data_IF_832459833543
#
_entry.id   IF_832459833543
#
_cell.length_a   1.000
_cell.length_b   1.000
_cell.length_c   1.000
_cell.angle_alpha   90.00
_cell.angle_beta   90.00
_cell.angle_gamma   90.00
#
_symmetry.space_group_name_H-M   'P 1'
#
loop_
_entity.id
_entity.type
_entity.pdbx_description
1 polymer ?
#
# COMPACT_ATOMS: atom_id res chain seq x y z
N UNK A 1 -3.62 -20.07 -24.09
CA UNK A 1 -2.89 -19.31 -25.20
C UNK A 1 -2.63 -18.25 -23.56
N UNK A 2 -1.39 -17.13 -23.99
CA UNK A 2 -1.23 -16.54 -22.77
C UNK A 2 -0.89 -14.92 -23.24
N UNK A 3 -1.60 -14.04 -22.74
CA UNK A 3 -1.21 -12.60 -22.94
C UNK A 3 -0.16 -11.75 -22.57
N UNK A 4 0.37 -11.07 -22.97
CA UNK A 4 1.58 -10.41 -22.84
C UNK A 4 1.92 -8.71 -23.01
N UNK A 5 2.21 -8.15 -21.13
CA UNK A 5 2.21 -6.84 -22.01
C UNK A 5 3.49 -6.36 -22.37
N UNK A 6 3.77 -5.72 -23.32
CA UNK A 6 5.48 -5.47 -23.60
C UNK A 6 6.08 -4.34 -23.43
N UNK A 7 7.43 -4.47 -23.20
CA UNK A 7 8.16 -3.23 -22.83
C UNK A 7 9.38 -3.07 -24.25
N UNK A 8 9.16 -1.99 -24.82
CA UNK A 8 9.87 -1.16 -26.15
C UNK A 8 10.58 0.14 -25.32
N UNK A 9 11.35 0.27 -26.40
CA UNK A 9 11.95 1.52 -26.55
C UNK A 9 12.52 1.98 -27.92
N UNK A 10 11.91 2.49 -28.42
CA UNK A 10 11.67 2.90 -30.07
C UNK A 10 11.41 1.38 -30.72
N UNK A 11 12.00 0.78 -31.49
CA UNK A 11 12.05 -0.52 -32.26
C UNK A 11 12.61 -1.67 -31.25
N UNK A 12 13.53 -1.38 -29.93
CA UNK A 12 13.84 -2.11 -29.35
C UNK A 12 13.12 -2.78 -28.42
N UNK A 13 12.30 -4.53 -28.17
CA UNK A 13 11.81 -5.25 -27.72
C UNK A 13 12.67 -5.01 -25.98
N UNK A 14 12.29 -4.68 -25.23
CA UNK A 14 13.20 -4.72 -23.89
C UNK A 14 12.80 -6.29 -23.21
N UNK A 15 11.49 -6.27 -23.06
CA UNK A 15 11.24 -7.84 -22.44
C UNK A 15 9.47 -7.70 -22.38
N UNK A 16 8.78 -9.02 -22.12
CA UNK A 16 7.70 -8.60 -21.61
C UNK A 16 7.01 -9.26 -19.97
N UNK A 17 6.13 -9.18 -19.43
CA UNK A 17 5.28 -9.79 -18.53
C UNK A 17 4.09 -10.64 -19.15
N UNK A 18 3.65 -11.80 -18.64
CA UNK A 18 2.78 -12.67 -19.65
C UNK A 18 1.19 -12.57 -18.11
N UNK A 19 0.31 -12.98 -18.83
CA UNK A 19 -0.83 -12.51 -18.36
C UNK A 19 -1.63 -11.38 -17.57
N UNK A 20 -0.41 -10.87 -16.83
CA UNK A 20 -0.58 -9.19 -15.93
C UNK A 20 0.56 -8.52 -16.25
N UNK A 21 0.33 -6.99 -15.97
CA UNK A 21 0.72 -5.82 -16.00
C UNK A 21 1.71 -6.62 -14.58
N UNK A 22 3.22 -5.79 -15.15
CA UNK A 22 4.25 -5.91 -14.13
C UNK A 22 3.82 -4.15 -12.98
N UNK A 23 3.74 -4.31 -11.97
CA UNK A 23 3.15 -2.74 -10.89
C UNK A 23 4.65 -2.11 -11.04
N UNK A 24 5.60 -2.77 -10.35
CA UNK A 24 6.73 -2.34 -10.83
C UNK A 24 7.49 -1.53 -11.56
N UNK A 25 7.18 -1.96 -13.04
CA UNK A 25 7.11 -1.41 -14.04
C UNK A 25 6.18 -0.56 -14.40
N UNK A 26 4.93 -0.63 -14.44
CA UNK A 26 3.91 0.46 -14.35
C UNK A 26 3.98 1.79 -13.92
N UNK A 27 4.34 1.23 -12.17
CA UNK A 27 4.88 3.03 -11.75
C UNK A 27 5.99 3.69 -12.72
N UNK A 28 6.49 3.56 -13.53
CA UNK A 28 7.47 4.17 -14.66
C UNK A 28 6.78 5.15 -15.14
N UNK A 29 5.19 4.61 -15.66
CA UNK A 29 4.14 5.42 -15.90
C UNK A 29 3.20 5.82 -15.59
N UNK A 30 2.14 7.41 -16.17
CA UNK A 30 1.12 8.03 -15.06
C UNK A 30 0.15 7.53 -16.30
N UNK A 31 -0.89 8.04 -15.75
CA UNK A 31 -1.88 8.12 -16.54
C UNK A 31 -2.30 9.44 -17.63
N UNK A 32 -1.00 10.07 -17.95
CA UNK A 32 -1.30 11.12 -19.13
C UNK A 32 -0.37 10.36 -20.39
N UNK A 33 0.02 9.53 -19.96
CA UNK A 33 0.58 8.67 -20.83
C UNK A 33 0.39 8.02 -21.69
N UNK A 34 -0.98 7.38 -21.60
CA UNK A 34 -1.95 6.34 -21.41
C UNK A 34 -2.63 7.14 -23.01
N UNK A 35 -1.92 5.99 -24.15
CA UNK A 35 -2.21 6.23 -25.48
C UNK A 35 -3.19 5.02 -26.06
N UNK A 36 -4.80 5.39 -26.50
CA UNK A 36 -5.69 4.46 -27.09
C UNK A 36 -5.66 5.29 -28.24
N UNK A 37 -5.74 3.55 -29.35
CA UNK A 37 -6.11 4.35 -30.59
C UNK A 37 -7.03 2.13 -30.66
N UNK A 38 -7.41 2.46 -31.66
CA UNK A 38 -8.86 1.54 -32.84
C UNK A 38 -8.37 1.50 -33.86
N UNK A 39 -7.65 0.59 -33.77
CA UNK A 39 -6.74 0.12 -35.37
C UNK A 39 -7.92 -0.74 -36.05
N UNK A 40 -8.52 0.05 -37.37
CA UNK A 40 -9.46 -0.55 -38.63
C UNK A 40 -8.56 -2.14 -39.04
N UNK A 41 -9.45 -3.26 -38.75
CA UNK A 41 -8.99 -4.31 -39.43
C UNK A 41 -8.61 -4.90 -40.52
N UNK A 42 -9.21 -3.59 -41.62
CA UNK A 42 -8.57 -3.72 -42.99
C UNK A 42 -7.30 -2.95 -42.89
N UNK A 43 -6.80 -2.18 -42.12
CA UNK A 43 -5.16 -2.18 -42.11
C UNK A 43 -4.15 -2.89 -41.78
N UNK A 44 -4.21 -3.83 -42.56
CA UNK A 44 -3.40 -4.88 -42.49
C UNK A 44 -1.70 -4.85 -41.68
N UNK A 45 -1.29 -3.75 -42.80
CA UNK A 45 0.25 -3.37 -42.35
C UNK A 45 0.25 -2.59 -40.44
N UNK A 46 -0.89 -2.22 -40.45
CA UNK A 46 -1.34 -1.70 -38.79
C UNK A 46 -1.00 -2.68 -38.21
N UNK A 47 -1.74 -3.49 -38.30
CA UNK A 47 -2.37 -4.63 -37.64
C UNK A 47 -0.75 -5.52 -37.34
N UNK A 48 0.00 -5.79 -38.04
CA UNK A 48 1.22 -6.19 -38.29
C UNK A 48 2.21 -6.19 -37.48
N UNK A 49 2.15 -4.61 -36.84
CA UNK A 49 2.63 -3.91 -35.52
C UNK A 49 2.71 -4.63 -34.16
N UNK A 50 1.40 -5.30 -34.31
CA UNK A 50 0.91 -5.77 -33.10
C UNK A 50 1.00 -7.45 -32.90
N UNK A 51 0.25 -7.62 -33.79
CA UNK A 51 -0.14 -9.09 -34.19
C UNK A 51 1.21 -9.60 -34.90
N UNK A 52 1.34 -11.39 -34.73
CA UNK A 52 2.29 -11.97 -35.60
C UNK A 52 1.45 -12.13 -36.56
N UNK A 53 2.24 -12.44 -37.93
CA UNK A 53 2.07 -12.96 -39.15
C UNK A 53 0.70 -13.89 -39.08
N UNK A 54 0.96 -15.18 -38.35
CA UNK A 54 -0.09 -16.16 -38.15
C UNK A 54 -1.29 -15.82 -37.57
N UNK A 55 -1.75 -14.47 -36.90
CA UNK A 55 -2.89 -14.46 -36.23
C UNK A 55 -3.40 -13.31 -37.12
N UNK A 56 -3.34 -12.66 -38.50
CA UNK A 56 -3.25 -11.41 -38.95
C UNK A 56 -4.32 -12.16 -39.52
N UNK A 57 -3.98 -13.29 -40.13
CA UNK A 57 -4.99 -13.99 -41.31
C UNK A 57 -6.57 -14.56 -40.43
N UNK A 58 -6.27 -14.89 -38.92
CA UNK A 58 -7.81 -15.35 -38.09
C UNK A 58 -8.06 -14.27 -37.47
N UNK A 59 -7.44 -13.26 -37.08
CA UNK A 59 -8.32 -11.86 -36.51
C UNK A 59 -9.35 -11.46 -37.13
N UNK A 60 -10.64 -11.24 -35.92
CA UNK A 60 -12.70 -11.13 -36.35
C UNK A 60 -11.96 -9.45 -37.38
N UNK A 61 -12.58 -9.79 -38.78
CA UNK A 61 -12.79 -8.62 -39.36
C UNK A 61 -14.24 -7.53 -38.92
N UNK A 62 -14.48 -7.82 -37.88
CA UNK A 62 -16.27 -7.34 -37.34
C UNK A 62 -15.39 -6.84 -36.00
N UNK A 63 -14.18 -6.94 -35.13
CA UNK A 63 -13.86 -6.71 -33.86
C UNK A 63 -12.60 -5.56 -33.97
N UNK A 64 -12.66 -4.24 -34.01
CA UNK A 64 -11.62 -3.25 -34.24
C UNK A 64 -10.67 -3.62 -33.00
N UNK A 65 -9.16 -3.67 -33.34
CA UNK A 65 -7.99 -4.17 -32.52
C UNK A 65 -7.96 -2.67 -31.84
N UNK A 66 -8.11 -3.04 -30.62
CA UNK A 66 -7.76 -1.49 -29.65
C UNK A 66 -6.20 -1.65 -29.12
N UNK A 67 -5.70 -0.77 -29.31
CA UNK A 67 -3.98 -0.43 -28.70
C UNK A 67 -4.53 0.43 -27.71
N UNK A 68 -3.62 -0.30 -26.61
CA UNK A 68 -3.68 0.47 -25.36
C UNK A 68 -2.25 0.46 -25.04
N UNK A 69 -1.73 1.73 -24.86
CA UNK A 69 -0.20 1.84 -24.69
C UNK A 69 -0.02 3.16 -23.80
N UNK A 70 1.00 2.61 -22.71
CA UNK A 70 1.83 4.02 -22.03
C UNK A 70 3.12 4.25 -22.28
N UNK A 71 3.33 5.48 -23.18
CA UNK A 71 4.55 5.83 -23.76
C UNK A 71 5.24 6.99 -22.90
N UNK A 72 6.69 7.03 -23.15
CA UNK A 72 7.40 8.53 -22.23
C UNK A 72 8.47 8.87 -22.64
N UNK A 73 9.14 10.04 -23.05
CA UNK A 73 10.81 9.98 -23.62
C UNK A 73 11.45 9.24 -22.48
N UNK A 74 12.41 8.53 -23.21
CA UNK A 74 13.53 8.54 -22.28
C UNK A 74 14.32 9.49 -21.77
N UNK A 75 14.16 10.58 -21.67
CA UNK A 75 14.59 11.82 -20.06
C UNK A 75 13.46 11.57 -19.02
N UNK A 76 12.10 11.47 -19.78
CA UNK A 76 11.05 11.43 -18.77
C UNK A 76 11.25 10.50 -18.00
N UNK A 77 11.91 9.30 -18.47
CA UNK A 77 11.91 7.87 -18.01
C UNK A 77 12.99 7.72 -16.87
N UNK A 78 14.53 8.61 -17.51
CA UNK A 78 15.39 8.80 -16.20
C UNK A 78 15.14 9.87 -15.40
N UNK A 79 14.55 11.02 -15.61
CA UNK A 79 13.53 12.01 -14.22
C UNK A 79 13.31 11.02 -13.44
N UNK A 80 11.79 9.78 -13.63
CA UNK A 80 11.31 9.37 -12.53
C UNK A 80 12.04 8.43 -12.05
N UNK A 81 12.73 7.53 -12.71
CA UNK A 81 13.69 6.65 -12.28
C UNK A 81 14.79 7.49 -10.81
N UNK A 82 15.18 8.02 -11.44
CA UNK A 82 15.91 9.07 -10.89
C UNK A 82 15.11 9.62 -9.40
N UNK A 83 14.53 10.09 -9.53
CA UNK A 83 13.04 10.32 -8.56
C UNK A 83 13.32 9.42 -7.48
N UNK A 84 13.48 8.29 -7.71
CA UNK A 84 13.13 6.78 -6.74
C UNK A 84 14.49 6.40 -6.20
N UNK A 85 16.10 6.81 -6.69
CA UNK A 85 16.76 5.92 -6.12
C UNK A 85 17.63 5.05 -7.48
N UNK A 86 16.92 5.15 -8.53
CA UNK A 86 17.21 4.40 -9.44
C UNK A 86 18.41 5.19 -10.52
N UNK A 87 19.21 5.97 -9.58
CA UNK A 87 20.34 6.62 -10.68
C UNK A 87 20.88 6.17 -11.01
N UNK A 88 22.05 6.86 -12.11
CA UNK A 88 22.61 5.50 -13.36
C UNK A 88 24.33 5.32 -12.02
N UNK A 89 24.37 6.23 -10.96
CA UNK A 89 25.56 5.59 -9.99
C UNK A 89 24.97 4.15 -9.67
N UNK A 90 23.68 4.14 -9.10
CA UNK A 90 23.37 2.76 -8.43
C UNK A 90 22.95 2.19 -9.46
N UNK A 91 22.54 1.82 -10.57
CA UNK A 91 22.59 0.77 -11.45
C UNK A 91 23.34 0.38 -12.17
N UNK A 92 24.51 1.19 -12.23
CA UNK A 92 26.50 0.73 -12.52
C UNK A 92 26.36 -0.31 -11.28
N UNK A 93 26.07 -0.12 -10.38
CA UNK A 93 26.85 -0.59 -8.71
C UNK A 93 25.82 -1.99 -9.06
N UNK A 94 24.63 -1.90 -8.98
CA UNK A 94 23.66 -2.90 -9.32
C UNK A 94 24.12 -3.86 -10.23
N UNK A 95 24.52 -3.31 -11.48
CA UNK A 95 24.94 -4.59 -12.71
C UNK A 95 26.10 -5.19 -11.87
N UNK A 96 27.47 -4.46 -11.47
CA UNK A 96 28.56 -5.38 -10.86
C UNK A 96 28.35 -6.01 -9.86
N UNK A 97 27.60 -5.63 -8.99
CA UNK A 97 26.69 -6.65 -8.01
C UNK A 97 26.36 -7.51 -8.43
N UNK A 98 25.40 -7.73 -9.21
CA UNK A 98 24.47 -8.96 -10.38
C UNK A 98 25.79 -9.96 -11.19
N UNK A 99 26.48 -8.89 -11.77
CA UNK A 99 27.45 -9.66 -12.10
C UNK A 99 28.49 -10.68 -11.15
N UNK A 100 28.87 -9.79 -10.12
CA UNK A 100 29.78 -10.87 -8.94
C UNK A 100 28.91 -12.21 -8.70
N UNK A 101 27.59 -12.05 -7.79
CA UNK A 101 26.62 -12.96 -7.90
C UNK A 101 26.57 -13.97 -8.79
N UNK A 102 26.60 -13.42 -9.73
CA UNK A 102 26.21 -14.77 -10.89
C UNK A 102 27.55 -15.58 -11.20
N UNK A 103 28.58 -14.87 -11.08
CA UNK A 103 29.98 -15.21 -11.43
C UNK A 103 30.31 -16.37 -10.17
N UNK A 104 30.10 -15.73 -8.86
CA UNK A 104 30.14 -17.02 -7.70
C UNK A 104 29.21 -18.36 -7.54
N UNK A 105 28.13 -18.19 -8.00
CA UNK A 105 27.49 -19.07 -8.25
C UNK A 105 27.95 -19.88 -9.60
N UNK A 106 28.13 -19.71 -10.54
CA UNK A 106 28.92 -20.47 -11.31
C UNK A 106 29.74 -21.57 -11.41
N UNK A 107 30.47 -20.26 -9.89
CA UNK A 107 31.94 -20.77 -9.55
C UNK A 107 31.84 -22.14 -8.84
N UNK A 108 30.39 -22.09 -8.10
CA UNK A 108 30.44 -22.98 -7.04
C UNK A 108 29.61 -23.98 -7.63
N UNK A 109 29.23 -24.09 -9.20
CA UNK A 109 28.96 -25.07 -9.80
C UNK A 109 29.99 -25.90 -10.78
N UNK A 110 31.21 -25.57 -11.05
CA UNK A 110 32.50 -25.64 -11.55
C UNK A 110 33.14 -26.36 -10.98
N UNK A 111 33.06 -25.88 -9.73
CA UNK A 111 33.65 -26.41 -8.19
C UNK A 111 33.32 -28.08 -7.71
N UNK A 112 31.89 -27.96 -8.13
CA UNK A 112 31.53 -29.30 -8.37
C UNK A 112 31.71 -30.22 -9.10
N UNK A 113 32.46 -29.93 -10.71
CA UNK A 113 32.28 -30.83 -11.33
C UNK A 113 31.67 -30.25 -12.67
N UNK A 114 31.09 -28.92 -12.89
CA UNK A 114 30.43 -28.91 -14.13
C UNK A 114 31.39 -27.61 -15.09
N UNK A 115 32.06 -28.36 -15.33
CA UNK A 115 33.06 -27.47 -16.38
C UNK A 115 32.48 -27.06 -17.19
N UNK A 116 31.31 -27.12 -18.08
CA UNK A 116 30.39 -26.42 -18.90
C UNK A 116 30.63 -24.62 -18.85
N UNK A 117 30.78 -24.28 -17.61
CA UNK A 117 30.55 -23.11 -17.69
C UNK A 117 32.41 -22.19 -17.34
N UNK A 118 33.08 -22.78 -17.82
CA UNK A 118 34.55 -22.16 -18.09
C UNK A 118 34.72 -20.66 -18.61
N UNK A 119 33.97 -20.89 -20.06
CA UNK A 119 34.38 -20.16 -20.61
C UNK A 119 33.30 -18.85 -21.03
N UNK A 120 32.37 -18.98 -19.94
CA UNK A 120 31.09 -17.88 -19.42
C UNK A 120 31.84 -18.08 -18.07
N UNK A 121 32.14 -18.25 -17.58
CA UNK A 121 33.04 -17.36 -16.47
C UNK A 121 34.49 -16.74 -16.66
N UNK A 122 34.75 -17.12 -18.09
CA UNK A 122 35.82 -16.08 -18.49
C UNK A 122 35.48 -14.89 -18.94
N UNK A 123 34.28 -14.85 -19.44
CA UNK A 123 33.79 -14.28 -19.86
C UNK A 123 32.98 -12.80 -19.37
N UNK A 124 32.20 -13.26 -18.25
CA UNK A 124 31.43 -12.78 -17.49
C UNK A 124 32.47 -11.98 -16.40
N UNK A 125 33.79 -12.44 -16.11
CA UNK A 125 34.69 -11.51 -15.53
C UNK A 125 35.70 -10.54 -16.45
N UNK A 126 35.44 -10.56 -17.57
CA UNK A 126 35.78 -9.20 -18.39
C UNK A 126 34.66 -8.27 -18.47
N UNK A 127 33.39 -8.83 -18.35
CA UNK A 127 32.22 -7.97 -19.04
C UNK A 127 31.98 -6.58 -18.37
N UNK A 128 31.73 -5.98 -18.85
CA UNK A 128 31.86 -4.09 -18.45
C UNK A 128 30.23 -3.85 -19.00
N UNK A 129 29.50 -3.18 -18.82
CA UNK A 129 28.43 -2.05 -19.06
C UNK A 129 28.05 -1.92 -20.48
N UNK A 130 29.20 -1.40 -21.05
CA UNK A 130 29.69 -0.71 -22.28
C UNK A 130 29.69 -1.79 -23.12
N UNK A 131 30.00 -3.05 -23.04
CA UNK A 131 30.25 -4.35 -23.85
C UNK A 131 28.94 -4.73 -23.64
N UNK A 132 28.00 -4.92 -23.03
CA UNK A 132 26.74 -5.45 -22.63
C UNK A 132 25.48 -4.72 -23.15
N UNK A 133 25.98 -2.95 -23.03
CA UNK A 133 25.12 -2.48 -23.88
C UNK A 133 25.40 -2.13 -25.05
N UNK A 134 26.30 -2.24 -25.76
CA UNK A 134 26.96 -2.44 -27.47
C UNK A 134 25.97 -3.61 -27.94
N UNK A 135 26.60 -4.72 -27.15
CA UNK A 135 25.92 -6.00 -27.45
C UNK A 135 24.29 -5.71 -27.63
N UNK A 136 23.87 -5.46 -26.30
CA UNK A 136 22.10 -5.15 -26.73
C UNK A 136 21.49 -4.65 -28.08
N UNK A 137 22.30 -3.29 -27.98
CA UNK A 137 22.07 -2.75 -29.08
C UNK A 137 22.19 -3.45 -30.52
N UNK A 138 22.91 -4.27 -30.58
CA UNK A 138 23.20 -5.31 -31.56
C UNK A 138 22.16 -6.35 -31.96
N UNK A 139 21.76 -6.78 -30.96
CA UNK A 139 20.98 -7.87 -30.60
C UNK A 139 19.62 -7.22 -31.57
N UNK A 140 18.97 -6.22 -31.20
CA UNK A 140 18.17 -5.39 -31.48
C UNK A 140 18.23 -4.97 -32.74
N UNK A 141 19.15 -3.76 -33.31
CA UNK A 141 19.50 -3.64 -34.82
C UNK A 141 19.41 -4.32 -35.64
N UNK A 142 19.70 -5.71 -35.27
CA UNK A 142 19.97 -6.95 -36.19
C UNK A 142 19.31 -8.15 -36.27
N UNK A 143 17.83 -7.89 -34.95
CA UNK A 143 16.80 -8.71 -34.71
C UNK A 143 17.38 -10.27 -34.69
N UNK A 144 18.24 -10.29 -33.69
CA UNK A 144 19.21 -11.67 -33.74
C UNK A 144 18.27 -12.43 -32.63
N UNK A 145 18.18 -13.67 -33.15
CA UNK A 145 17.41 -14.82 -32.44
C UNK A 145 18.92 -15.60 -31.55
N UNK A 146 18.36 -16.37 -30.69
CA UNK A 146 19.12 -17.73 -30.11
C UNK A 146 19.60 -18.69 -31.46
N UNK A 147 18.54 -19.16 -32.40
CA UNK A 147 18.65 -19.37 -33.87
C UNK A 147 19.08 -18.93 -34.74
N UNK A 148 19.47 -17.82 -34.84
CA UNK A 148 20.42 -16.92 -35.87
C UNK A 148 21.08 -16.83 -35.50
N UNK A 149 22.03 -16.76 -34.19
CA UNK A 149 23.67 -17.07 -34.45
C UNK A 149 24.21 -18.28 -34.50
N UNK A 150 23.72 -19.46 -35.10
CA UNK A 150 24.34 -20.09 -36.02
C UNK A 150 24.45 -19.71 -37.31
N UNK A 151 24.55 -18.58 -37.69
CA UNK A 151 25.03 -18.07 -39.25
C UNK A 151 25.27 -16.77 -39.25
N UNK A 152 26.35 -16.70 -37.64
CA UNK A 152 27.02 -15.40 -37.39
C UNK A 152 28.79 -16.14 -37.40
N UNK A 153 29.41 -15.33 -38.09
CA UNK A 153 30.61 -15.45 -38.29
C UNK A 153 30.97 -16.35 -36.88
N UNK A 154 31.70 -17.29 -36.66
CA UNK A 154 32.62 -17.77 -35.50
C UNK A 154 33.92 -16.72 -35.15
N UNK A 155 34.10 -16.19 -35.90
CA UNK A 155 35.33 -15.32 -35.94
C UNK A 155 35.10 -13.68 -35.25
N UNK A 156 33.88 -13.99 -34.66
CA UNK A 156 33.30 -12.62 -34.42
C UNK A 156 33.33 -12.49 -32.97
N UNK A 157 33.93 -11.88 -32.26
CA UNK A 157 34.61 -10.61 -31.02
C UNK A 157 33.45 -10.96 -29.80
N UNK A 158 31.97 -10.68 -30.21
CA UNK A 158 31.04 -10.33 -29.50
C UNK A 158 30.17 -11.63 -29.80
N UNK A 159 30.41 -12.68 -30.58
CA UNK A 159 29.44 -13.82 -30.26
C UNK A 159 29.39 -14.43 -29.42
N UNK A 160 30.46 -14.79 -28.55
CA UNK A 160 30.30 -14.94 -27.05
C UNK A 160 29.48 -14.61 -26.03
N UNK A 161 29.38 -13.17 -26.11
CA UNK A 161 28.29 -12.80 -25.18
C UNK A 161 27.23 -12.16 -25.58
N UNK A 162 26.53 -12.22 -26.90
CA UNK A 162 25.42 -12.49 -27.93
C UNK A 162 24.94 -13.82 -27.82
N UNK A 163 25.91 -14.44 -27.62
CA UNK A 163 24.86 -16.10 -27.40
C UNK A 163 24.80 -16.05 -25.34
N UNK A 164 25.57 -15.52 -24.54
CA UNK A 164 25.11 -15.67 -23.31
C UNK A 164 23.88 -15.20 -22.98
N UNK A 165 23.59 -13.59 -23.93
CA UNK A 165 22.40 -13.09 -23.53
C UNK A 165 21.12 -13.48 -24.12
N UNK A 166 21.43 -14.33 -25.44
CA UNK A 166 20.37 -14.74 -25.99
C UNK A 166 20.27 -16.47 -25.41
N UNK A 167 21.07 -16.68 -24.75
CA UNK A 167 20.49 -18.07 -24.13
C UNK A 167 20.05 -18.23 -22.32
N UNK A 168 20.64 -16.90 -21.88
CA UNK A 168 20.04 -16.84 -20.93
C UNK A 168 18.18 -17.02 -20.84
N UNK A 169 17.83 -17.96 -20.27
CA UNK A 169 16.73 -17.72 -20.32
C UNK A 169 15.79 -17.17 -19.07
N UNK A 170 16.42 -15.88 -18.97
CA UNK A 170 15.75 -14.58 -18.24
C UNK A 170 15.67 -13.74 -18.93
N UNK A 171 14.03 -13.07 -19.33
CA UNK A 171 13.62 -12.36 -19.67
C UNK A 171 14.99 -10.29 -19.33
N UNK A 172 15.25 -9.62 -20.50
CA UNK A 172 16.22 -8.79 -20.07
C UNK A 172 17.53 -9.17 -20.86
N UNK A 173 17.97 -10.12 -21.62
CA UNK A 173 19.28 -10.41 -22.18
C UNK A 173 20.46 -10.34 -21.29
N UNK A 174 20.02 -11.13 -20.40
CA UNK A 174 21.03 -11.83 -19.89
C UNK A 174 21.81 -10.47 -18.69
N UNK A 175 20.59 -9.40 -18.68
CA UNK A 175 20.72 -8.40 -17.29
C UNK A 175 21.40 -8.91 -16.13
N UNK A 176 22.62 -9.31 -15.26
CA UNK A 176 22.76 -9.89 -14.00
C UNK A 176 22.31 -9.07 -12.86
N UNK A 177 21.55 -7.87 -12.84
CA UNK A 177 21.06 -7.03 -11.36
C UNK A 177 19.51 -7.79 -11.39
N UNK A 178 18.85 -7.82 -10.76
CA UNK A 178 17.32 -7.98 -9.75
C UNK A 178 16.45 -7.52 -9.79
N UNK A 179 16.56 -6.37 -10.56
CA UNK A 179 15.67 -5.24 -10.86
C UNK A 179 15.56 -4.87 -11.96
N UNK A 180 14.41 -4.70 -12.96
CA UNK A 180 14.32 -4.55 -14.31
C UNK A 180 14.70 -2.77 -14.34
N UNK A 181 13.84 -2.23 -13.15
CA UNK A 181 14.28 -0.41 -13.46
C UNK A 181 15.65 0.01 -13.64
N UNK A 182 16.60 -1.02 -12.75
CA UNK A 182 18.33 -0.86 -13.24
C UNK A 182 18.57 -1.00 -14.51
N UNK A 183 17.84 -1.95 -15.09
CA UNK A 183 17.97 -2.21 -16.25
C UNK A 183 17.18 -1.53 -17.29
N UNK A 184 16.36 -1.01 -17.27
CA UNK A 184 15.90 0.25 -18.15
C UNK A 184 16.80 1.48 -17.60
N UNK A 185 17.28 1.50 -16.95
CA UNK A 185 18.30 3.14 -16.37
C UNK A 185 19.24 2.76 -16.82
N UNK A 186 19.51 2.26 -17.41
CA UNK A 186 20.71 1.67 -17.99
C UNK A 186 20.92 1.55 -19.92
N UNK A 187 19.72 1.26 -19.98
CA UNK A 187 19.24 0.98 -21.84
C UNK A 187 18.60 2.41 -22.19
N UNK A 188 17.79 3.22 -21.24
CA UNK A 188 17.69 4.76 -21.59
C UNK A 188 18.80 5.90 -21.58
N UNK A 189 19.80 5.22 -20.76
CA UNK A 189 21.31 6.47 -20.94
C UNK A 189 22.18 6.27 -22.02
N UNK A 190 21.55 5.17 -23.17
CA UNK A 190 22.09 5.55 -24.59
C UNK A 190 21.58 5.42 -25.43
N UNK A 191 19.96 6.27 -25.70
CA UNK A 191 18.76 5.99 -26.70
C UNK A 191 18.72 7.70 -27.21
N UNK A 192 18.64 8.48 -28.02
CA UNK A 192 18.04 9.74 -28.42
C UNK A 192 16.84 9.98 -27.11
N UNK A 193 16.95 11.27 -27.11
CA UNK A 193 15.23 11.41 -26.58
C UNK A 193 14.12 11.53 -27.17
N UNK A 194 14.73 11.76 -29.10
CA UNK A 194 13.76 11.35 -29.60
C UNK A 194 12.77 9.71 -29.84
N UNK A 195 13.48 9.10 -29.57
CA UNK A 195 12.80 7.76 -29.00
C UNK A 195 11.51 7.96 -27.90
N UNK A 196 10.94 6.41 -27.91
CA UNK A 196 9.74 6.23 -27.02
C UNK A 196 9.99 5.13 -26.51
N UNK A 197 9.71 5.57 -24.95
CA UNK A 197 10.06 4.20 -24.03
C UNK A 197 8.03 3.54 -23.98
N UNK A 198 7.84 3.06 -24.55
CA UNK A 198 6.29 2.38 -24.66
C UNK A 198 6.27 1.05 -23.75
N UNK A 199 5.22 0.90 -23.22
CA UNK A 199 5.00 -0.56 -22.03
C UNK A 199 3.42 -0.42 -22.84
N UNK A 200 3.40 -1.87 -23.98
CA UNK A 200 2.36 -2.30 -24.32
C UNK A 200 1.14 -3.40 -23.86
N UNK A 201 0.07 -2.54 -23.82
CA UNK A 201 -0.57 -3.53 -22.87
C UNK A 201 -2.04 -4.34 -24.08
N UNK A 202 -1.72 -3.88 -25.04
CA UNK A 202 -2.68 -4.22 -26.37
C UNK A 202 -3.16 -6.14 -26.43
N UNK A 203 -2.66 -7.24 -26.46
CA UNK A 203 -2.47 -8.24 -25.92
C UNK A 203 -3.20 -8.49 -24.79
N UNK A 204 -3.22 -8.06 -23.57
CA UNK A 204 -3.71 -7.68 -22.35
C UNK A 204 -5.83 -7.60 -22.72
N UNK A 205 -5.79 -6.61 -23.30
CA UNK A 205 -6.81 -5.61 -23.27
C UNK A 205 -7.77 -6.73 -24.44
N UNK A 206 -6.68 -7.11 -25.75
CA UNK A 206 -7.71 -8.00 -26.83
C UNK A 206 -8.19 -9.53 -26.25
N UNK A 207 -7.66 -10.17 -24.99
CA UNK A 207 -7.49 -11.21 -24.65
C UNK A 207 -8.68 -11.59 -23.43
N UNK A 208 -9.30 -10.29 -23.69
CA UNK A 208 -10.69 -9.50 -22.47
C UNK A 208 -10.17 -9.61 -20.81
N UNK A 209 -8.96 -9.79 -20.99
CA UNK A 209 -8.10 -10.26 -19.41
C UNK A 209 -7.93 -8.36 -18.66
N UNK A 210 -8.48 -7.63 -19.61
CA UNK A 210 -8.12 -6.04 -19.14
C UNK A 210 -9.53 -5.35 -20.21
N UNK A 211 -10.57 -5.94 -20.06
CA UNK A 211 -11.93 -5.26 -20.93
C UNK A 211 -12.58 -4.53 -19.17
N UNK A 212 -12.42 -4.56 -18.00
CA UNK A 212 -12.67 -3.62 -17.17
C UNK A 212 -11.35 -3.13 -16.43
N UNK A 213 -10.61 -2.68 -17.16
CA UNK A 213 -9.58 -2.30 -16.91
C UNK A 213 -9.61 -0.98 -17.27
N UNK A 214 -10.51 0.55 -16.87
CA UNK A 214 -10.03 1.83 -17.34
C UNK A 214 -8.88 2.26 -17.54
N UNK A 215 -7.91 2.14 -16.09
CA UNK A 215 -6.68 2.42 -15.96
C UNK A 215 -5.42 1.76 -15.80
N UNK A 216 -4.76 0.65 -16.29
CA UNK A 216 -3.83 0.11 -15.72
C UNK A 216 -2.76 0.63 -14.94
N UNK A 217 -2.25 2.23 -14.71
CA UNK A 217 -1.98 2.67 -13.85
C UNK A 217 -2.70 2.84 -12.43
N UNK A 218 -3.64 3.03 -12.30
CA UNK A 218 -4.50 2.94 -11.57
C UNK A 218 -5.09 1.11 -10.85
N UNK A 219 -4.98 0.41 -11.59
CA UNK A 219 -4.99 -1.20 -11.65
C UNK A 219 -3.68 -1.51 -10.70
N UNK A 220 -2.60 -1.38 -11.05
CA UNK A 220 -1.61 -1.49 -10.56
C UNK A 220 -1.14 -0.68 -9.21
N UNK A 221 -1.52 0.80 -8.99
CA UNK A 221 -1.46 1.19 -7.61
C UNK A 221 -2.25 0.57 -7.17
N UNK A 222 -3.57 -0.01 -7.27
CA UNK A 222 -4.63 -0.68 -6.24
C UNK A 222 -3.97 -2.13 -6.48
N UNK A 223 -3.22 -3.00 -6.72
CA UNK A 223 -2.33 -3.98 -6.51
C UNK A 223 -1.14 -3.99 -5.86
N UNK A 224 -0.35 -2.92 -5.41
CA UNK A 224 0.35 -2.48 -4.54
C UNK A 224 -0.63 -2.23 -3.05
N UNK A 225 -1.10 -0.87 -3.48
CA UNK A 225 -1.95 -0.88 -2.19
C UNK A 225 -2.82 -1.44 -1.27
N UNK A 226 -3.27 -2.35 -1.96
CA UNK A 226 -4.09 -3.51 -0.66
C UNK A 226 -3.46 -4.14 -0.35
N UNK A 227 -2.48 -4.84 -0.74
CA UNK A 227 -1.09 -5.58 0.24
C UNK A 227 -0.87 -4.91 1.19
N UNK A 228 -0.37 -3.49 0.99
CA UNK A 228 0.60 -2.64 1.92
C UNK A 228 -0.56 -2.11 2.85
N UNK A 229 -2.29 -2.34 2.37
CA UNK A 229 -3.07 -1.72 3.58
C UNK A 229 -2.88 -2.96 4.75
N UNK A 230 -3.28 -4.24 4.13
CA UNK A 230 -2.95 -5.08 4.95
C UNK A 230 -1.83 -5.62 5.92
N UNK A 231 -1.05 -5.32 5.22
CA UNK A 231 0.27 -5.83 6.20
C UNK A 231 1.10 -4.31 7.09
N UNK A 232 0.00 -3.11 6.91
CA UNK A 232 0.68 -2.13 7.38
C UNK A 232 -0.42 -1.80 8.84
N UNK A 233 0.33 -1.03 9.93
CA UNK A 233 -0.17 -1.04 11.40
C UNK A 233 -1.49 -0.14 11.17
N UNK A 234 -2.66 0.14 11.64
CA UNK A 234 -3.58 1.12 11.74
C UNK A 234 -3.14 2.18 12.46
N UNK A 235 -3.18 3.22 12.24
CA UNK A 235 -2.86 4.18 12.86
C UNK A 235 -3.63 4.87 13.64
N UNK A 236 -3.67 5.33 15.24
CA UNK A 236 -4.72 4.93 16.29
C UNK A 236 -4.66 6.75 16.62
N UNK A 237 -5.54 7.45 16.23
CA UNK A 237 -5.93 8.91 16.76
C UNK A 237 -6.53 9.32 17.67
N UNK A 238 -6.44 9.92 19.02
CA UNK A 238 -7.27 9.83 20.20
C UNK A 238 -7.56 11.77 20.36
N UNK A 239 -8.72 11.61 21.37
CA UNK A 239 -8.46 13.14 21.49
C UNK A 239 -7.43 13.44 22.65
N UNK A 240 -7.09 13.01 23.43
CA UNK A 240 -6.09 13.29 24.69
C UNK A 240 -4.81 12.28 24.45
N UNK A 241 -3.71 13.32 25.46
CA UNK A 241 -2.73 12.35 25.88
C UNK A 241 -2.99 11.32 26.98
N UNK A 242 -3.78 11.02 27.80
CA UNK A 242 -4.58 10.59 28.46
C UNK A 242 -4.78 8.98 27.82
N UNK A 243 -5.90 9.62 26.76
CA UNK A 243 -6.63 8.34 26.47
C UNK A 243 -5.63 7.40 25.74
N UNK A 244 -4.54 8.45 25.00
CA UNK A 244 -3.56 7.38 24.23
C UNK A 244 -2.92 6.42 25.11
N UNK A 245 -2.52 7.21 26.56
CA UNK A 245 -1.62 6.39 27.49
C UNK A 245 -2.42 5.25 27.85
N UNK A 246 -3.56 5.02 28.06
CA UNK A 246 -4.11 4.61 28.71
C UNK A 246 -5.14 3.35 28.00
N UNK A 247 -5.59 3.47 26.74
CA UNK A 247 -5.87 2.70 25.48
C UNK A 247 -4.04 1.53 25.11
N UNK A 248 -3.13 2.31 24.93
CA UNK A 248 -2.36 1.68 24.46
C UNK A 248 -1.59 0.54 25.57
N UNK A 249 -1.85 0.85 26.66
CA UNK A 249 -1.51 -0.11 28.01
C UNK A 249 -2.30 -1.01 28.41
N UNK A 250 -3.93 -0.54 28.21
CA UNK A 250 -4.91 -1.87 28.03
C UNK A 250 -5.08 -2.87 27.31
N UNK A 251 -4.73 -2.09 25.92
CA UNK A 251 -4.53 -3.25 24.75
C UNK A 251 -3.16 -3.92 25.05
N UNK A 252 -2.31 -3.75 25.83
CA UNK A 252 -1.27 -4.13 25.91
C UNK A 252 -1.34 -5.33 27.10
N UNK A 253 -1.92 -4.79 27.96
CA UNK A 253 -2.49 -5.93 28.84
C UNK A 253 -3.45 -7.02 28.67
N UNK A 254 -4.74 -6.46 27.87
CA UNK A 254 -5.88 -7.46 27.57
C UNK A 254 -5.66 -7.95 26.50
N UNK A 255 -4.78 -7.33 24.99
CA UNK A 255 -4.41 -8.65 24.11
C UNK A 255 -3.66 -8.35 23.44
N UNK A 256 -2.01 -8.80 24.10
CA UNK A 256 -0.86 -7.86 23.81
C UNK A 256 -0.45 -8.77 22.82
N UNK A 257 -0.53 -9.99 22.09
CA UNK A 257 -0.49 -10.55 20.88
C UNK A 257 -1.50 -9.42 19.50
N UNK A 258 -1.90 -8.55 19.84
CA UNK A 258 -2.74 -7.24 18.54
C UNK A 258 -2.03 -5.64 18.78
N UNK A 259 -0.79 -5.47 19.54
CA UNK A 259 -0.11 -4.50 19.94
C UNK A 259 0.55 -4.11 18.87
N UNK A 260 1.35 -4.76 18.37
CA UNK A 260 1.93 -4.26 16.99
C UNK A 260 1.24 -4.55 15.87
N UNK A 261 -0.29 -4.17 15.97
CA UNK A 261 -1.03 -4.15 14.28
C UNK A 261 -1.60 -2.63 15.01
N UNK A 262 -1.32 -1.69 15.64
CA UNK A 262 -1.80 -0.22 16.01
C UNK A 262 -0.37 0.48 16.30
N UNK A 263 -0.43 1.16 15.96
CA UNK A 263 0.23 2.81 15.98
C UNK A 263 -0.79 4.14 16.72
N UNK A 264 -0.20 3.91 18.11
CA UNK A 264 -0.93 5.30 18.66
C UNK A 264 -0.07 6.18 18.30
N UNK A 265 -0.70 7.44 17.11
CA UNK A 265 -0.31 9.01 17.12
C UNK A 265 0.12 9.42 18.38
N UNK A 266 1.55 9.93 18.12
CA UNK A 266 2.21 10.86 19.18
C UNK A 266 1.77 12.90 19.04
N UNK A 267 0.90 13.29 19.98
CA UNK A 267 0.47 14.79 19.65
C UNK A 267 1.60 15.71 21.24
N UNK A 268 2.94 14.69 21.48
CA UNK A 268 3.69 15.89 22.05
C UNK A 268 4.13 16.90 21.72
N UNK A 269 4.05 17.34 20.22
CA UNK A 269 4.71 18.07 19.33
C UNK A 269 3.19 19.44 19.54
N UNK A 270 2.11 19.17 18.98
CA UNK A 270 1.14 20.21 19.57
C UNK A 270 0.07 20.55 20.03
N UNK A 271 -0.30 21.97 19.83
CA UNK A 271 -0.64 22.92 21.33
C UNK A 271 -1.90 22.61 21.53
N UNK A 272 -2.65 21.86 21.11
CA UNK A 272 -4.09 21.57 21.43
C UNK A 272 -4.46 20.04 21.38
N UNK A 273 -5.49 19.88 22.24
CA UNK A 273 -5.98 18.41 22.00
C UNK A 273 -7.64 18.20 21.91
N UNK A 274 -8.29 17.47 21.92
CA UNK A 274 -9.54 17.79 22.18
C UNK A 274 -10.40 17.21 20.74
N UNK A 275 -11.43 16.85 21.08
CA UNK A 275 -12.66 16.61 19.73
C UNK A 275 -11.79 17.21 18.59
N UNK A 276 -12.37 18.99 18.24
CA UNK A 276 -11.96 19.91 17.07
C UNK A 276 -10.59 20.06 16.61
N UNK A 277 -9.37 19.67 17.88
CA UNK A 277 -8.62 19.39 16.80
C UNK A 277 -8.17 17.83 15.51
N UNK A 278 -8.60 16.97 16.92
CA UNK A 278 -8.87 15.59 16.00
C UNK A 278 -9.53 15.10 14.61
N UNK A 279 -11.16 16.30 14.87
CA UNK A 279 -11.26 16.22 13.76
C UNK A 279 -10.35 17.03 12.28
N UNK A 280 -9.89 18.47 12.51
CA UNK A 280 -8.86 18.82 11.78
C UNK A 280 -8.04 18.39 11.16
N UNK A 281 -7.43 17.00 12.19
CA UNK A 281 -6.36 16.24 11.62
C UNK A 281 -6.63 14.74 10.94
N UNK A 282 -8.14 14.45 11.16
CA UNK A 282 -8.71 13.67 10.28
C UNK A 282 -8.89 14.30 8.55
N UNK A 283 -9.44 15.49 8.75
CA UNK A 283 -9.65 16.06 7.12
C UNK A 283 -7.97 16.64 6.78
N UNK A 284 -6.67 16.50 7.74
CA UNK A 284 -5.70 17.01 7.35
C UNK A 284 -5.25 15.52 6.43
N UNK A 285 -5.27 14.01 6.95
CA UNK A 285 -5.52 13.11 6.74
C UNK A 285 -6.11 12.72 5.31
N UNK A 286 -6.83 12.82 5.32
CA UNK A 286 -7.80 12.62 4.01
C UNK A 286 -7.36 13.94 2.87
N UNK A 287 -7.35 14.95 3.28
CA UNK A 287 -6.96 15.83 1.90
C UNK A 287 -5.12 15.58 1.71
N UNK A 288 -4.10 15.27 2.59
CA UNK A 288 -3.17 14.95 2.04
C UNK A 288 -2.67 12.87 0.77
N UNK A 289 -4.10 12.41 0.81
CA UNK A 289 -3.88 11.18 0.05
C UNK A 289 -3.44 10.19 0.87
N UNK A 290 -3.56 9.92 2.23
CA UNK A 290 -2.90 9.31 3.03
C UNK A 290 -3.39 8.00 3.06
N UNK A 291 -2.44 6.88 2.50
CA UNK A 291 -2.64 5.42 1.93
C UNK A 291 -3.03 4.60 3.63
N UNK A 292 -1.99 5.06 4.65
CA UNK A 292 -2.44 4.35 5.98
C UNK A 292 -3.41 3.77 6.23
N UNK A 293 -3.92 3.26 7.03
CA UNK A 293 -5.35 3.04 7.84
C UNK A 293 -5.48 3.64 8.98
N UNK A 294 -6.24 4.63 9.31
CA UNK A 294 -6.52 5.36 10.22
C UNK A 294 -7.51 5.26 11.02
N UNK A 295 -7.43 5.07 12.38
CA UNK A 295 -8.98 4.76 13.35
C UNK A 295 -8.64 6.24 13.87
N UNK A 296 -9.62 7.20 13.87
CA UNK A 296 -9.84 8.44 14.99
C UNK A 296 -10.91 8.15 16.05
N UNK A 297 -10.49 7.99 16.89
CA UNK A 297 -10.97 7.55 18.36
C UNK A 297 -11.72 8.84 19.29
N UNK A 298 -13.13 9.71 18.71
CA UNK A 298 -13.34 10.51 19.69
C UNK A 298 -14.40 9.96 21.36
N UNK A 299 -14.62 11.14 21.94
CA UNK A 299 -15.20 10.77 23.04
C UNK A 299 -17.04 10.83 22.93
N UNK A 300 -17.86 9.96 23.76
CA UNK A 300 -18.88 9.92 23.50
C UNK A 300 -19.64 10.69 24.19
N UNK A 301 -19.51 11.96 23.59
CA UNK A 301 -20.09 13.36 24.02
C UNK A 301 -20.56 14.76 23.34
N UNK A 302 -20.88 15.07 23.57
CA UNK A 302 -21.48 16.55 22.73
C UNK A 302 -20.55 16.84 22.16
N UNK A 303 -19.17 16.85 22.25
CA UNK A 303 -18.10 17.89 22.10
C UNK A 303 -17.88 17.28 20.85
N UNK A 304 -17.52 15.74 20.82
CA UNK A 304 -17.02 15.11 19.71
C UNK A 304 -18.21 15.12 18.87
N UNK A 305 -19.18 14.95 18.81
CA UNK A 305 -20.47 15.24 17.91
C UNK A 305 -20.43 16.35 17.18
N UNK A 306 -20.20 17.29 17.90
CA UNK A 306 -20.26 18.72 17.31
C UNK A 306 -18.84 19.13 16.44
N UNK A 307 -17.79 18.01 17.18
CA UNK A 307 -16.32 17.80 15.93
C UNK A 307 -16.97 17.53 14.45
N UNK A 308 -17.01 16.15 14.92
CA UNK A 308 -17.57 15.18 13.53
C UNK A 308 -18.87 15.85 12.72
N UNK A 309 -19.34 16.90 13.29
CA UNK A 309 -20.67 17.45 12.06
C UNK A 309 -19.99 18.22 11.41
N UNK A 310 -18.89 18.15 11.56
CA UNK A 310 -18.06 19.49 10.64
C UNK A 310 -16.95 18.64 9.54
N UNK A 311 -17.05 17.10 9.63
CA UNK A 311 -16.29 16.27 8.49
C UNK A 311 -17.82 15.67 7.84
N UNK A 312 -17.19 16.16 6.41
CA UNK A 312 -18.03 15.31 5.47
C UNK A 312 -17.31 13.76 5.71
N UNK A 313 -18.47 12.91 6.12
CA UNK A 313 -18.04 11.10 6.37
C UNK A 313 -17.82 10.63 5.12
N UNK A 314 -19.10 10.91 4.04
CA UNK A 314 -19.37 9.91 2.81
C UNK A 314 -18.28 10.64 2.24
N UNK A 315 -17.01 11.39 2.43
CA UNK A 315 -15.87 11.80 1.17
C UNK A 315 -15.04 11.03 2.01
N UNK A 316 -14.56 10.56 3.14
CA UNK A 316 -13.98 10.43 3.89
C UNK A 316 -12.76 9.11 2.98
N UNK A 317 -12.01 9.08 2.57
CA UNK A 317 -11.40 7.55 2.29
C UNK A 317 -11.84 6.11 2.90
N UNK A 318 -11.54 5.23 2.49
CA UNK A 318 -12.47 4.57 2.95
C UNK A 318 -11.02 3.72 3.71
N UNK A 319 -10.20 4.22 3.83
CA UNK A 319 -9.03 3.65 4.86
C UNK A 319 -8.61 4.78 5.81
N UNK A 320 -9.85 5.82 6.36
CA UNK A 320 -10.21 6.45 7.43
C UNK A 320 -11.46 5.97 8.18
N UNK A 321 -11.15 5.77 9.38
CA UNK A 321 -12.46 5.17 10.25
C UNK A 321 -12.46 6.41 11.08
N UNK A 322 -13.57 7.26 11.73
CA UNK A 322 -14.32 7.63 12.63
C UNK A 322 -14.67 7.25 13.26
N UNK A 323 -14.79 6.93 14.94
CA UNK A 323 -15.73 6.29 15.67
C UNK A 323 -15.72 7.24 16.82
N UNK A 324 -17.00 7.15 17.56
CA UNK A 324 -17.19 7.77 19.08
C UNK A 324 -16.48 6.09 20.02
N UNK A 325 -16.59 6.15 20.96
CA UNK A 325 -16.41 5.45 22.25
C UNK A 325 -18.08 5.05 22.06
N UNK A 326 -18.13 3.34 21.84
CA UNK A 326 -19.93 2.55 22.25
C UNK A 326 -20.24 3.36 23.49
N UNK A 327 -21.49 3.67 23.50
CA UNK A 327 -22.74 3.43 24.17
C UNK A 327 -22.28 2.08 25.54
N UNK A 328 -22.84 2.67 26.73
CA UNK A 328 -22.02 1.98 28.04
C UNK A 328 -23.83 1.47 28.47
N UNK A 329 -23.62 0.61 29.08
CA UNK A 329 -24.78 0.21 29.65
C UNK A 329 -24.85 1.26 31.21
N UNK A 330 -24.03 1.12 31.82
CA UNK A 330 -23.83 1.86 32.80
C UNK A 330 -24.09 3.35 32.82
N UNK A 331 -23.92 3.91 31.28
CA UNK A 331 -24.06 5.19 31.19
C UNK A 331 -25.82 5.83 30.68
N UNK A 332 -26.17 4.45 30.95
CA UNK A 332 -28.16 4.84 30.61
C UNK A 332 -28.97 5.08 31.97
N UNK A 333 -28.45 4.89 33.29
CA UNK A 333 -29.07 5.66 34.23
C UNK A 333 -27.71 5.98 35.44
N UNK A 334 -26.93 6.99 34.86
CA UNK A 334 -25.33 7.02 35.81
C UNK A 334 -26.15 8.08 36.21
N UNK A 335 -25.48 8.18 37.05
CA UNK A 335 -25.73 9.83 38.36
C UNK A 335 -24.94 10.79 37.49
N UNK A 336 -25.88 12.20 38.02
CA UNK A 336 -25.50 13.22 37.54
C UNK A 336 -25.72 14.26 38.33
N UNK A 337 -25.22 15.36 37.92
CA UNK A 337 -24.93 16.61 38.97
C UNK A 337 -25.80 18.17 38.44
N UNK A 338 -26.64 18.41 37.94
CA UNK A 338 -27.23 19.47 38.14
C UNK A 338 -27.66 20.90 39.02
N UNK A 339 -28.05 21.97 38.30
CA UNK A 339 -28.28 22.89 39.10
C UNK A 339 -29.80 22.74 40.66
N UNK A 340 -30.48 21.70 39.88
CA UNK A 340 -31.87 20.94 40.45
C UNK A 340 -30.99 19.58 41.95
N UNK A 341 -29.74 19.62 41.35
CA UNK A 341 -29.16 18.40 42.95
C UNK A 341 -28.87 17.15 41.89
N UNK A 342 -28.64 16.20 42.54
CA UNK A 342 -28.11 14.75 42.18
C UNK A 342 -29.69 13.85 41.28
N UNK A 343 -29.39 13.71 40.18
CA UNK A 343 -30.31 12.84 39.37
C UNK A 343 -29.76 11.55 38.56
N UNK A 344 -30.23 10.56 38.27
CA UNK A 344 -29.91 9.84 37.30
C UNK A 344 -30.52 9.68 36.01
N UNK A 345 -29.29 10.09 35.14
CA UNK A 345 -30.05 10.22 33.48
C UNK A 345 -29.25 9.70 32.55
N UNK A 346 -29.49 9.02 31.40
CA UNK A 346 -28.89 8.40 30.53
C UNK A 346 -27.79 9.49 29.83
N UNK A 347 -26.16 9.39 29.99
CA UNK A 347 -24.77 10.19 29.60
C UNK A 347 -24.44 10.10 28.20
N UNK A 348 -24.82 8.52 27.86
CA UNK A 348 -24.25 8.63 26.60
C UNK A 348 -24.41 9.18 25.34
N UNK A 349 -23.65 9.46 24.62
CA UNK A 349 -23.73 10.83 23.70
C UNK A 349 -23.58 12.25 23.95
N UNK A 350 -23.49 12.31 25.47
CA UNK A 350 -23.76 13.50 25.96
C UNK A 350 -22.42 14.47 26.87
N UNK A 351 -21.99 12.86 27.63
CA UNK A 351 -20.74 13.18 28.82
C UNK A 351 -19.48 12.14 28.78
N UNK A 352 -19.51 11.56 28.03
CA UNK A 352 -18.77 10.24 27.94
C UNK A 352 -17.39 10.47 27.28
N UNK A 353 -16.63 11.20 28.17
CA UNK A 353 -15.42 10.41 28.34
C UNK A 353 -14.71 9.21 28.90
N UNK A 354 -13.39 9.22 28.28
CA UNK A 354 -12.26 7.96 28.78
C UNK A 354 -12.81 7.43 29.74
N UNK A 355 -12.99 8.34 31.09
CA UNK A 355 -13.06 7.57 32.50
C UNK A 355 -14.33 7.22 32.54
N UNK A 356 -15.68 7.33 32.18
CA UNK A 356 -16.70 6.30 32.08
C UNK A 356 -15.88 4.84 31.66
N UNK A 357 -14.88 4.79 31.13
CA UNK A 357 -14.31 3.29 30.72
C UNK A 357 -13.53 2.67 31.35
N UNK A 358 -13.26 3.51 31.87
CA UNK A 358 -12.18 2.83 32.96
C UNK A 358 -12.47 1.34 34.10
N UNK A 359 -13.77 1.75 34.48
CA UNK A 359 -14.33 0.60 35.15
C UNK A 359 -15.24 0.65 36.30
N UNK A 360 -16.15 0.12 36.59
CA UNK A 360 -17.12 0.60 38.21
C UNK A 360 -16.09 0.70 38.98
N UNK A 361 -14.71 -0.34 39.20
CA UNK A 361 -14.31 -0.08 40.31
C UNK A 361 -13.57 0.94 40.52
N UNK A 362 -12.82 1.72 39.21
CA UNK A 362 -12.30 3.15 39.83
C UNK A 362 -13.50 4.29 39.71
N UNK A 363 -14.21 4.44 39.37
CA UNK A 363 -15.60 5.20 39.16
C UNK A 363 -16.29 5.24 40.77
N UNK A 364 -15.95 3.97 41.40
CA UNK A 364 -16.67 4.09 42.54
C UNK A 364 -16.02 5.54 43.78
N UNK A 365 -17.09 6.13 44.30
CA UNK A 365 -16.97 7.30 45.17
C UNK A 365 -16.89 6.67 46.80
N UNK A 366 -17.76 5.61 46.33
CA UNK A 366 -18.11 4.80 48.05
C UNK A 366 -18.77 3.30 47.37
N UNK A 367 -18.79 2.48 48.29
CA UNK A 367 -19.17 0.98 47.84
C UNK A 367 -20.57 0.41 46.73
N UNK A 368 -21.55 1.93 47.17
CA UNK A 368 -22.91 1.64 46.55
C UNK A 368 -22.93 3.44 45.62
N UNK A 369 -21.60 4.66 45.36
CA UNK A 369 -21.87 5.23 44.48
C UNK A 369 -21.18 5.57 43.70
N UNK A 370 -21.26 5.78 42.10
CA UNK A 370 -20.27 6.24 41.31
C UNK A 370 -19.98 7.52 41.58
N UNK A 371 -19.04 8.34 41.02
CA UNK A 371 -18.71 9.64 40.70
C UNK A 371 -19.70 10.35 39.77
N UNK A 372 -20.34 11.46 39.70
CA UNK A 372 -21.69 11.67 38.95
C UNK A 372 -20.94 12.66 37.98
N UNK A 373 -21.31 12.67 36.92
CA UNK A 373 -21.26 13.71 36.02
C UNK A 373 -22.11 15.48 36.28
N UNK A 374 -21.13 15.96 36.43
CA UNK A 374 -21.76 17.52 36.19
C UNK A 374 -22.17 17.76 34.54
N UNK A 375 -23.61 18.85 35.04
CA UNK A 375 -23.72 19.54 33.82
C UNK A 375 -23.25 20.72 33.96
N UNK A 376 -22.11 21.04 32.56
CA UNK A 376 -21.63 22.47 32.38
C UNK A 376 -22.14 23.21 31.58
N UNK A 377 -22.88 22.83 30.58
CA UNK A 377 -23.49 24.10 29.47
C UNK A 377 -24.55 23.39 28.87
N UNK A 378 -25.12 24.25 28.09
CA UNK A 378 -25.82 23.46 26.61
C UNK A 378 -25.31 24.16 25.33
N UNK A 379 -25.03 23.28 24.72
CA UNK A 379 -24.88 23.50 23.30
C UNK A 379 -25.90 23.34 22.16
N UNK A 380 -26.08 24.79 21.88
CA UNK A 380 -27.55 25.38 20.82
C UNK A 380 -27.38 24.33 19.67
N UNK A 381 -26.12 24.34 18.97
CA UNK A 381 -26.07 23.68 18.01
C UNK A 381 -26.47 22.11 17.93
N UNK A 382 -25.98 21.74 18.63
CA UNK A 382 -26.08 19.74 19.52
C UNK A 382 -27.75 19.96 19.66
N UNK A 383 -28.50 20.70 20.66
CA UNK A 383 -29.56 21.11 21.45
C UNK A 383 -29.82 20.05 22.23
N UNK A 384 -28.38 20.02 22.76
CA UNK A 384 -28.01 19.43 24.21
C UNK A 384 -27.17 19.62 25.03
N UNK A 385 -27.13 19.12 26.06
CA UNK A 385 -26.51 19.43 27.11
C UNK A 385 -25.27 18.25 27.18
N UNK A 386 -23.80 19.34 27.73
CA UNK A 386 -22.99 18.71 27.44
C UNK A 386 -22.59 18.77 29.21
N UNK A 387 -21.61 17.89 29.57
CA UNK A 387 -20.77 17.22 31.01
C UNK A 387 -19.79 16.40 31.02
N UNK A 388 -19.38 16.45 32.67
CA UNK A 388 -18.10 16.15 32.54
C UNK A 388 -18.14 15.43 33.68
N UNK A 389 -17.67 14.17 33.70
CA UNK A 389 -17.44 13.56 35.29
C UNK A 389 -16.28 14.18 35.68
N UNK A 390 -16.82 14.47 37.54
CA UNK A 390 -15.98 14.82 38.66
C UNK A 390 -14.65 14.08 38.89
N UNK A 391 -13.81 15.13 39.55
CA UNK A 391 -12.73 14.31 39.93
C UNK A 391 -11.77 12.83 38.95
N UNK A 392 -12.06 13.58 37.61
CA UNK A 392 -10.98 12.88 36.62
C UNK A 392 -9.65 13.12 37.11
N UNK A 393 -8.94 13.75 37.93
CA UNK A 393 -7.39 13.20 38.38
C UNK A 393 -7.84 11.95 39.35
N UNK A 394 -8.49 11.92 40.10
CA UNK A 394 -9.14 11.12 40.88
C UNK A 394 -8.66 9.63 39.95
N UNK A 395 -10.13 9.28 39.38
CA UNK A 395 -9.98 8.52 38.57
C UNK A 395 -8.88 7.85 37.08
N UNK A 396 -8.11 8.73 37.03
CA UNK A 396 -7.12 8.74 36.07
C UNK A 396 -5.61 7.82 37.05
N UNK A 397 -5.83 8.33 38.28
CA UNK A 397 -4.77 7.75 39.20
C UNK A 397 -5.47 6.56 39.52
N UNK A 398 -6.35 6.16 39.99
CA UNK A 398 -7.19 4.97 40.34
C UNK A 398 -6.66 4.03 39.16
N UNK A 399 -7.22 4.44 38.14
CA UNK A 399 -6.97 3.41 36.95
C UNK A 399 -5.36 3.35 36.75
N UNK A 400 -4.51 4.27 36.96
CA UNK A 400 -3.45 4.20 36.62
C UNK A 400 -2.89 2.67 37.60
N UNK A 401 -3.40 2.56 38.77
CA UNK A 401 -2.89 1.87 40.20
C UNK A 401 -3.35 0.52 39.80
N UNK A 402 -4.69 0.84 39.58
CA UNK A 402 -5.41 -0.87 38.35
C UNK A 402 -4.33 -1.47 37.26
N UNK A 403 -3.83 -0.55 36.22
CA UNK A 403 -2.95 -0.85 35.51
C UNK A 403 -1.71 -1.22 36.12
N UNK A 404 -1.07 -0.59 36.67
CA UNK A 404 0.52 -1.22 37.33
C UNK A 404 0.46 -2.83 37.95
N UNK A 405 -1.27 -3.01 38.88
CA UNK A 405 -1.05 -3.80 39.49
C UNK A 405 -1.54 -5.04 38.67
N UNK A 406 -1.89 -5.34 37.52
CA UNK A 406 -2.16 -5.92 36.48
C UNK A 406 -1.00 -6.85 35.67
N UNK A 407 0.33 -5.58 35.76
CA UNK A 407 0.91 -5.67 34.85
C UNK A 407 2.45 -6.31 35.58
N UNK A 408 1.96 -6.36 37.04
CA UNK A 408 3.32 -7.10 38.09
C UNK A 408 2.64 -8.42 38.32
N UNK A 409 0.69 -8.30 38.63
CA UNK A 409 0.51 -9.55 38.56
C UNK A 409 -0.69 -9.76 37.62
N UNK A 410 -0.36 -9.91 36.77
CA UNK A 410 -1.03 -10.95 35.92
C UNK A 410 -2.29 -11.72 35.95
N UNK A 411 -2.59 -12.30 37.13
CA UNK A 411 -3.03 -13.71 37.63
C UNK A 411 -5.04 -12.08 38.26
N UNK A 412 -4.78 -10.95 38.66
CA UNK A 412 -5.38 -10.24 39.50
C UNK A 412 -6.12 -9.27 37.83
N UNK A 413 -5.56 -9.72 36.60
CA UNK A 413 -6.91 -9.20 35.81
C UNK A 413 -7.73 -9.21 35.56
N UNK A 414 -8.55 -10.57 35.92
CA UNK A 414 -10.16 -10.91 36.34
C UNK A 414 -10.57 -10.61 37.54
N UNK A 415 -9.69 -9.57 38.42
CA UNK A 415 -10.09 -9.00 39.34
C UNK A 415 -10.75 -7.47 39.70
N UNK A 416 -10.56 -7.32 38.18
CA UNK A 416 -11.18 -5.59 38.20
C UNK A 416 -12.02 -5.59 36.79
N UNK A 417 -12.96 -4.46 37.13
CA UNK A 417 -13.57 -4.46 35.91
C UNK A 417 -13.33 -3.72 34.65
N UNK A 418 -12.71 -4.29 33.41
CA UNK A 418 -12.46 -3.82 32.34
C UNK A 418 -13.41 -3.83 31.67
N UNK A 419 -15.18 -3.91 31.46
CA UNK A 419 -15.74 -3.96 30.01
C UNK A 419 -16.18 -2.88 29.50
N UNK A 420 -15.86 -1.40 29.91
CA UNK A 420 -15.49 -0.27 29.26
C UNK A 420 -14.51 0.01 28.41
N UNK A 421 -13.50 -0.73 28.99
CA UNK A 421 -12.27 -0.64 28.15
C UNK A 421 -11.99 -1.87 26.81
N UNK A 422 -12.41 -3.11 27.27
CA UNK A 422 -13.03 -3.90 26.42
C UNK A 422 -13.93 -3.87 24.88
N UNK A 423 -15.07 -3.08 25.37
CA UNK A 423 -16.06 -2.50 24.32
C UNK A 423 -14.96 -1.34 23.51
N UNK A 424 -14.33 -0.46 24.08
CA UNK A 424 -13.73 0.60 23.15
C UNK A 424 -12.74 -0.45 22.18
N UNK A 425 -11.77 -0.92 22.79
CA UNK A 425 -10.77 -2.33 22.41
C UNK A 425 -11.50 -2.96 20.83
N UNK A 426 -12.89 -3.82 21.33
CA UNK A 426 -13.25 -4.60 20.94
C UNK A 426 -14.03 -3.31 19.13
N UNK A 427 -14.38 -2.61 19.52
CA UNK A 427 -14.97 -1.54 18.36
C UNK A 427 -13.67 -0.92 17.63
N UNK A 428 -12.88 -0.89 17.91
CA UNK A 428 -11.11 -0.67 17.26
C UNK A 428 -10.55 -1.72 16.42
N UNK A 429 -10.92 -2.94 16.94
CA UNK A 429 -10.45 -4.23 16.06
C UNK A 429 -11.35 -4.41 15.50
N UNK A 430 -12.94 -4.11 15.00
CA UNK A 430 -13.63 -4.13 14.35
C UNK A 430 -13.36 -2.89 13.09
N UNK A 431 -13.22 -2.12 13.34
CA UNK A 431 -13.68 -0.59 12.42
C UNK A 431 -13.03 -0.89 10.95
N UNK A 432 -12.56 -1.75 10.45
CA UNK A 432 -12.30 -1.89 9.30
C UNK A 432 -12.62 -3.08 8.26
N UNK A 433 -13.01 -4.04 9.35
CA UNK A 433 -13.88 -4.98 8.81
C UNK A 433 -14.92 -5.08 7.61
N UNK A 434 -16.03 -4.29 7.92
CA UNK A 434 -16.67 -4.15 6.53
C UNK A 434 -15.80 -3.62 5.25
N UNK A 435 -15.13 -2.17 5.06
CA UNK A 435 -13.98 -2.04 4.45
C UNK A 435 -13.57 -3.82 3.79
N UNK A 436 -12.65 -4.44 5.12
CA UNK A 436 -12.00 -5.63 4.29
C UNK A 436 -12.94 -6.90 4.08
N UNK A 437 -13.71 -7.11 4.73
CA UNK A 437 -14.85 -7.88 4.08
C UNK A 437 -15.54 -7.44 2.37
N UNK A 438 -15.76 -6.63 2.47
CA UNK A 438 -15.95 -6.04 0.92
C UNK A 438 -14.71 -7.08 0.20
N UNK A 439 -13.62 -6.19 0.37
CA UNK A 439 -12.36 -6.21 -0.48
C UNK A 439 -12.09 -8.22 -0.59
N UNK A 440 -12.43 -8.38 0.42
CA UNK A 440 -12.11 -9.97 0.15
C UNK A 440 -13.49 -11.01 -0.68
N UNK A 441 -14.53 -10.60 -0.33
CA UNK A 441 -15.94 -10.91 -1.06
C UNK A 441 -15.32 -10.45 -2.51
N UNK A 442 -15.10 -9.42 -3.01
CA UNK A 442 -15.17 -9.08 -4.41
C UNK A 442 -13.85 -9.84 -4.79
N UNK A 443 -12.22 -9.97 -4.18
CA UNK A 443 -11.55 -11.09 -5.18
C UNK A 443 -12.34 -12.55 -4.93
N UNK A 444 -12.91 -12.84 -3.87
CA UNK A 444 -13.30 -14.14 -4.47
C UNK A 444 -14.70 -14.49 -5.74
N UNK A 445 -15.49 -13.33 -6.06
CA UNK A 445 -16.13 -13.06 -6.98
C UNK A 445 -15.30 -12.96 -8.61
N UNK A 446 -14.42 -11.77 -8.34
CA UNK A 446 -13.14 -12.36 -9.20
C UNK A 446 -12.71 -13.51 -9.97
N UNK A 447 -12.46 -14.33 -8.69
CA UNK A 447 -11.45 -15.40 -9.39
C UNK A 447 -12.94 -16.37 -9.11
N UNK A 448 -13.56 -16.71 -9.26
CA UNK A 448 -14.96 -17.13 -10.07
C UNK A 448 -15.14 -16.86 -11.28
N UNK A 449 -15.08 -15.59 -11.65
CA UNK A 449 -15.29 -15.34 -13.24
C UNK A 449 -14.25 -15.75 -14.25
N UNK A 450 -12.67 -16.02 -13.52
CA UNK A 450 -11.82 -16.30 -14.53
C UNK A 450 -11.54 -17.89 -14.72
#
# INVERSE_FOLDING_TARGET
MGSYATLRLGSLALGATKDDVDPGLMWLFRPSDKHVERVDNRNRSRLAEYLADEYLDDYDEDHPFTVVQYRCTPSAARDRLELKGFTHQVAETAFYSGLRGTIRNLERLTDRGHKIFDDTLVLLRSLTIDDWLNALGRIVSERLTASALDQVLESDPQLPLLRYMLSSSRDFFGFPGWDMRHFIRLVVERVSDDEELVYDMSDIVEMDYGDDIDDFVEYAETLINEDFLLVQRVIVLTEGVTDRKFLKRSLGLLYPHLVDYFHFFDFSHRVGGGAGELANLVRAFAAADVKHRILALFDNDTAARSAISKLNLDALPKNIAVRHFPNLELAQHYPTLGPSGETAMDVNGLAGSLELYLGEDVLARTEAQLMPVQWKGYEQRMEAYQGEILDKPGIQAAFEAKLKDCEENPDRLDSYDWSGIRAILEMMRGAFNDVDGTVILSEIEAERDR
#
